data_IF_632961057297
#
_entry.id   IF_632961057297
#
_cell.length_a   1.000
_cell.length_b   1.000
_cell.length_c   1.000
_cell.angle_alpha   90.00
_cell.angle_beta   90.00
_cell.angle_gamma   90.00
#
_symmetry.space_group_name_H-M   'P 1'
#
loop_
_entity.id
_entity.type
_entity.pdbx_description
1 polymer ?
#
# COMPACT_ATOMS: atom_id res chain seq x y z
N UNK A 1 21.07 -1.44 5.42
CA UNK A 1 20.08 -2.50 6.32
C UNK A 1 20.78 -3.62 6.89
N UNK A 2 19.95 -3.84 8.04
CA UNK A 2 20.45 -4.67 9.38
C UNK A 2 18.95 -5.79 9.39
N UNK A 3 19.88 -6.96 9.43
CA UNK A 3 18.89 -7.86 10.05
C UNK A 3 19.33 -8.93 10.82
N UNK A 4 17.80 -9.55 11.69
CA UNK A 4 18.40 -10.05 12.73
C UNK A 4 17.50 -11.27 13.39
N UNK A 5 17.71 -11.98 13.87
CA UNK A 5 17.04 -13.41 14.59
C UNK A 5 16.30 -12.73 15.65
N UNK A 6 15.26 -12.94 15.75
CA UNK A 6 14.42 -13.08 16.98
C UNK A 6 14.05 -14.31 17.77
N UNK A 7 15.01 -14.47 19.22
CA UNK A 7 14.89 -15.12 20.04
C UNK A 7 14.53 -14.75 21.56
N UNK A 8 13.05 -15.69 21.72
CA UNK A 8 12.32 -14.98 23.04
C UNK A 8 12.49 -13.31 22.76
N UNK A 9 13.07 -12.44 23.60
CA UNK A 9 13.32 -11.09 23.95
C UNK A 9 14.70 -10.97 23.53
N UNK A 10 15.63 -11.41 22.53
CA UNK A 10 16.68 -10.84 22.30
C UNK A 10 16.97 -11.26 20.68
N UNK A 11 17.40 -9.85 19.96
CA UNK A 11 17.88 -9.56 18.73
C UNK A 11 19.22 -10.17 18.57
N UNK A 12 19.07 -10.94 17.20
CA UNK A 12 20.19 -11.52 17.29
C UNK A 12 20.79 -11.40 15.84
N UNK A 13 22.17 -10.52 15.75
CA UNK A 13 22.23 -10.45 14.37
C UNK A 13 22.30 -10.97 13.26
N UNK A 14 21.99 -10.66 12.27
CA UNK A 14 22.58 -11.99 10.89
C UNK A 14 23.68 -10.88 9.93
N UNK A 15 24.59 -11.68 9.83
CA UNK A 15 25.45 -10.79 8.81
C UNK A 15 24.89 -11.35 7.27
N UNK A 16 24.91 -10.53 6.62
CA UNK A 16 24.36 -10.77 5.03
C UNK A 16 25.35 -9.46 4.29
N UNK A 17 25.69 -9.85 3.28
CA UNK A 17 25.58 -9.14 2.12
C UNK A 17 24.77 -9.04 0.95
N UNK A 18 23.86 -9.18 1.50
CA UNK A 18 22.55 -9.21 0.51
C UNK A 18 22.45 -7.44 0.41
N UNK A 19 22.08 -6.61 -1.12
CA UNK A 19 22.26 -5.37 -1.56
C UNK A 19 20.82 -4.87 -0.99
N UNK A 20 19.65 -5.56 -0.68
CA UNK A 20 18.72 -4.88 -0.40
C UNK A 20 17.54 -6.18 0.41
N UNK A 21 16.47 -5.71 1.12
CA UNK A 21 15.74 -6.73 1.88
C UNK A 21 15.06 -7.83 0.92
N UNK A 22 14.77 -7.90 -0.41
CA UNK A 22 13.87 -8.49 -1.50
C UNK A 22 14.98 -9.84 -1.43
N UNK A 23 16.73 -8.90 -2.05
CA UNK A 23 17.41 -10.10 -1.57
C UNK A 23 17.92 -10.87 -0.61
N UNK A 24 17.92 -10.84 0.62
CA UNK A 24 17.42 -11.36 2.07
C UNK A 24 16.42 -12.35 2.63
N UNK A 25 15.55 -12.02 1.37
CA UNK A 25 14.01 -12.57 2.09
C UNK A 25 14.54 -13.75 1.51
N UNK A 26 15.06 -14.24 0.12
CA UNK A 26 14.92 -15.08 -0.75
C UNK A 26 16.48 -15.76 0.16
N UNK A 27 16.96 -15.15 0.64
CA UNK A 27 17.74 -16.34 1.34
C UNK A 27 17.20 -16.73 2.38
N UNK A 28 16.29 -16.52 3.06
CA UNK A 28 16.06 -16.63 4.77
C UNK A 28 15.08 -17.90 4.00
N UNK A 29 14.72 -18.73 5.15
CA UNK A 29 13.33 -19.84 4.83
C UNK A 29 12.38 -19.21 4.80
N UNK A 30 11.17 -19.62 3.75
CA UNK A 30 10.07 -19.57 3.55
C UNK A 30 9.36 -19.42 4.50
N UNK A 31 8.02 -17.86 4.00
CA UNK A 31 7.12 -17.86 5.53
C UNK A 31 6.38 -16.71 5.04
N UNK A 32 5.58 -16.61 6.15
CA UNK A 32 4.91 -15.36 6.44
C UNK A 32 5.65 -14.22 6.47
N UNK A 33 5.63 -12.74 5.66
CA UNK A 33 5.57 -11.59 5.54
C UNK A 33 4.96 -10.15 5.84
N UNK A 34 5.73 -9.06 6.78
CA UNK A 34 4.40 -8.03 6.45
C UNK A 34 6.20 -6.92 6.56
N UNK A 35 5.08 -5.79 5.96
CA UNK A 35 6.07 -4.70 5.65
C UNK A 35 5.65 -3.67 6.02
N UNK A 36 5.76 -2.88 6.73
CA UNK A 36 5.88 -1.07 7.34
C UNK A 36 6.71 -0.32 7.58
N UNK A 37 6.32 0.75 7.36
CA UNK A 37 7.06 1.84 7.75
C UNK A 37 6.97 2.75 9.43
N UNK A 38 7.60 3.19 9.89
CA UNK A 38 7.34 4.21 11.21
C UNK A 38 6.78 5.51 10.11
N UNK A 39 6.29 6.59 11.61
CA UNK A 39 6.50 7.57 11.32
C UNK A 39 6.46 8.24 12.60
N UNK A 40 5.93 10.03 12.56
CA UNK A 40 5.89 10.61 13.64
C UNK A 40 7.70 10.61 14.46
N UNK A 41 8.88 10.25 13.70
CA UNK A 41 10.48 9.88 13.97
C UNK A 41 10.42 9.06 14.68
N UNK A 42 10.19 7.73 14.26
CA UNK A 42 10.50 6.63 14.55
C UNK A 42 9.63 5.93 15.31
N UNK A 43 8.67 6.83 16.33
CA UNK A 43 8.28 6.12 17.38
C UNK A 43 6.43 5.57 17.14
N UNK A 44 5.63 5.39 16.24
CA UNK A 44 4.78 5.09 15.75
C UNK A 44 4.70 4.50 14.04
N UNK A 45 3.61 3.65 13.94
CA UNK A 45 2.88 2.74 12.75
C UNK A 45 1.81 3.02 12.44
N UNK A 46 1.20 3.17 11.48
CA UNK A 46 -0.17 2.71 10.71
C UNK A 46 -0.42 1.62 10.94
N UNK A 47 -1.79 0.76 11.64
CA UNK A 47 -2.06 -0.35 11.91
C UNK A 47 -0.75 -1.05 12.09
N UNK A 48 -0.55 -0.97 12.97
CA UNK A 48 0.95 -2.45 13.75
C UNK A 48 0.22 -3.14 13.67
N UNK A 49 -0.86 -3.46 14.82
CA UNK A 49 -1.20 -4.74 15.12
C UNK A 49 -1.94 -5.56 13.62
N UNK A 50 -2.38 -4.87 13.37
CA UNK A 50 -2.61 -5.41 11.49
C UNK A 50 -1.63 -5.88 11.22
N UNK A 51 -0.41 -5.47 10.83
CA UNK A 51 0.53 -5.60 10.54
C UNK A 51 0.80 -7.12 10.89
N UNK A 52 1.22 -7.61 12.49
CA UNK A 52 1.85 -8.54 12.76
C UNK A 52 0.82 -9.47 13.49
N UNK A 53 -0.75 -9.31 13.27
CA UNK A 53 -1.58 -10.31 12.89
C UNK A 53 -1.39 -11.27 11.77
N UNK A 54 -0.71 -10.59 10.91
CA UNK A 54 -0.31 -10.98 9.27
C UNK A 54 0.67 -12.35 9.43
N UNK A 55 1.46 -12.49 10.58
CA UNK A 55 2.12 -12.93 10.31
C UNK A 55 2.55 -14.41 11.43
N UNK A 56 1.20 -14.85 11.70
CA UNK A 56 0.44 -15.88 12.32
C UNK A 56 1.58 -16.30 13.15
N UNK A 57 1.75 -15.39 14.45
CA UNK A 57 3.26 -15.68 15.13
C UNK A 57 2.27 -17.15 16.14
N UNK A 58 2.96 -17.88 16.92
CA UNK A 58 2.73 -18.36 17.79
C UNK A 58 2.75 -17.88 19.07
N UNK A 59 1.87 -18.31 20.23
CA UNK A 59 1.63 -17.52 21.60
C UNK A 59 3.20 -17.13 22.19
N UNK A 60 3.93 -18.07 21.90
CA UNK A 60 5.18 -17.83 22.22
C UNK A 60 6.07 -16.73 22.17
N UNK A 61 6.03 -16.08 20.31
CA UNK A 61 6.49 -15.00 20.37
C UNK A 61 5.38 -13.92 20.19
N UNK A 62 4.93 -13.00 21.88
CA UNK A 62 4.16 -12.31 21.99
C UNK A 62 4.21 -10.95 21.11
N UNK A 63 3.39 -10.70 20.72
CA UNK A 63 3.06 -9.42 20.01
C UNK A 63 4.15 -8.29 20.83
N UNK A 64 3.71 -8.23 22.22
CA UNK A 64 4.71 -7.19 23.17
C UNK A 64 5.66 -7.43 23.14
N UNK A 65 6.71 -8.39 23.02
CA UNK A 65 7.80 -8.98 22.60
C UNK A 65 8.57 -8.26 21.37
N UNK A 66 8.12 -8.43 20.16
CA UNK A 66 7.90 -8.20 19.21
C UNK A 66 8.05 -6.49 18.81
N UNK A 67 7.05 -5.86 19.83
CA UNK A 67 6.60 -4.33 19.22
C UNK A 67 8.14 -4.25 20.19
N UNK A 68 8.70 -4.21 21.22
CA UNK A 68 9.77 -3.78 22.03
C UNK A 68 11.35 -3.64 21.02
N UNK A 69 10.89 -5.21 20.55
CA UNK A 69 12.42 -5.20 19.79
C UNK A 69 12.60 -4.05 18.67
N UNK A 70 10.95 -3.85 17.69
CA UNK A 70 11.04 -3.44 16.60
C UNK A 70 11.28 -1.50 17.46
N UNK A 71 10.81 -1.51 18.47
CA UNK A 71 10.74 -0.10 19.01
C UNK A 71 12.29 0.45 19.46
N UNK A 72 13.60 -0.53 20.12
CA UNK A 72 14.25 -0.22 20.64
C UNK A 72 15.61 -0.52 18.83
N UNK A 73 14.86 -0.89 17.74
CA UNK A 73 15.61 -0.95 16.74
C UNK A 73 15.38 0.75 15.79
N UNK A 74 13.91 0.60 16.27
CA UNK A 74 13.62 2.13 15.54
C UNK A 74 14.74 3.27 16.39
N UNK A 75 14.66 3.35 17.35
CA UNK A 75 15.52 4.68 18.46
C UNK A 75 16.91 4.61 17.48
N UNK A 76 17.28 3.67 17.01
CA UNK A 76 18.84 3.94 17.03
C UNK A 76 19.01 4.66 15.46
N UNK A 77 17.51 5.06 14.37
CA UNK A 77 17.18 5.97 14.07
C UNK A 77 16.94 7.28 14.07
N UNK A 78 16.28 6.91 15.14
CA UNK A 78 15.26 8.60 15.47
C UNK A 78 16.34 9.75 15.64
N UNK A 79 15.54 10.99 15.06
CA UNK A 79 13.94 11.20 14.98
C UNK A 79 13.95 10.98 13.33
N UNK A 80 14.84 10.20 12.61
CA UNK A 80 14.65 9.62 11.64
C UNK A 80 13.27 8.22 10.99
N UNK A 81 12.75 7.96 10.22
CA UNK A 81 12.04 6.99 9.88
C UNK A 81 12.56 5.50 9.39
N UNK A 82 12.39 4.47 9.79
CA UNK A 82 12.51 3.01 9.71
C UNK A 82 11.28 2.01 8.92
N UNK A 83 12.28 1.28 8.17
CA UNK A 83 10.93 0.49 7.43
C UNK A 83 10.93 -0.82 7.60
N UNK A 84 10.75 -1.22 8.45
CA UNK A 84 10.74 -2.83 8.78
C UNK A 84 10.06 -4.12 7.99
N UNK A 85 10.85 -5.14 7.93
CA UNK A 85 9.91 -6.46 7.10
C UNK A 85 10.62 -7.41 8.21
N UNK A 86 9.22 -8.04 8.85
CA UNK A 86 9.37 -8.87 9.60
C UNK A 86 8.37 -10.23 8.92
N UNK A 87 9.23 -11.33 9.32
CA UNK A 87 9.34 -12.93 8.51
C UNK A 87 9.24 -13.96 9.51
N UNK A 88 7.91 -14.42 9.16
CA UNK A 88 7.91 -15.34 9.96
C UNK A 88 7.64 -16.74 9.37
N UNK A 89 8.97 -18.04 9.73
CA UNK A 89 9.34 -19.16 8.74
C UNK A 89 8.24 -19.72 9.19
N UNK A 90 7.92 -20.83 7.95
CA UNK A 90 7.19 -22.05 8.04
C UNK A 90 8.19 -23.34 8.60
N UNK A 91 8.97 -23.04 8.48
CA UNK A 91 10.07 -24.54 8.34
C UNK A 91 10.55 -24.85 10.16
N UNK A 92 10.80 -23.37 10.52
CA UNK A 92 11.74 -23.48 11.75
C UNK A 92 10.72 -22.82 13.05
N UNK A 93 9.74 -22.13 12.86
CA UNK A 93 8.90 -21.18 13.21
C UNK A 93 10.14 -19.69 13.86
N UNK A 94 10.81 -19.46 13.25
CA UNK A 94 12.04 -18.45 13.20
C UNK A 94 11.10 -17.08 12.86
N UNK A 95 11.30 -16.19 13.89
CA UNK A 95 11.10 -14.61 12.86
C UNK A 95 12.25 -13.87 12.60
N UNK A 96 12.35 -13.23 11.72
CA UNK A 96 13.35 -12.69 10.91
C UNK A 96 12.92 -11.14 11.13
N UNK A 97 13.61 -10.59 11.33
CA UNK A 97 13.40 -8.63 11.29
C UNK A 97 14.62 -7.82 10.66
N UNK A 98 14.16 -7.72 9.50
CA UNK A 98 15.17 -6.57 8.61
C UNK A 98 14.51 -5.37 8.65
N UNK A 99 15.65 -4.37 9.00
CA UNK A 99 15.63 -3.01 9.33
C UNK A 99 16.18 -1.75 8.31
N UNK A 100 15.64 -0.91 7.79
CA UNK A 100 16.89 -0.08 6.69
C UNK A 100 15.43 0.94 7.21
N UNK A 101 16.84 2.75 6.96
CA UNK A 101 16.33 4.35 7.27
C UNK A 101 15.28 3.87 6.14
N UNK A 102 14.17 4.83 6.65
CA UNK A 102 12.99 4.97 5.31
C UNK A 102 12.85 6.48 4.96
N UNK A 103 13.05 6.98 3.74
CA UNK A 103 12.79 7.80 3.39
C UNK A 103 11.24 8.22 2.30
N UNK A 104 10.04 8.94 2.68
CA UNK A 104 8.85 8.73 2.34
C UNK A 104 9.35 9.11 0.61
N UNK A 105 8.59 8.22 -0.61
CA UNK A 105 8.64 8.94 -1.56
C UNK A 105 8.71 10.49 -2.07
N UNK A 106 9.50 10.91 -3.12
CA UNK A 106 9.81 11.94 -3.73
C UNK A 106 8.39 12.58 -3.60
N UNK A 107 8.22 13.72 -3.53
CA UNK A 107 6.66 14.61 -3.59
C UNK A 107 6.48 14.76 -5.01
N UNK A 108 7.70 15.04 -6.05
CA UNK A 108 6.97 14.92 -7.60
C UNK A 108 6.08 13.18 -8.14
N UNK A 109 6.12 12.51 -6.81
CA UNK A 109 5.61 11.29 -7.40
C UNK A 109 3.83 11.60 -7.67
N UNK A 110 4.05 12.30 -6.18
CA UNK A 110 2.32 12.52 -5.74
C UNK A 110 1.86 13.15 -6.63
N UNK A 111 2.35 14.59 -7.09
CA UNK A 111 2.34 15.67 -7.79
C UNK A 111 2.10 15.46 -9.10
N UNK A 112 3.35 14.59 -9.83
CA UNK A 112 2.93 14.66 -11.11
C UNK A 112 2.19 12.96 -11.77
N UNK A 113 1.87 11.75 -10.81
CA UNK A 113 1.44 10.73 -10.95
C UNK A 113 2.65 10.09 -11.39
N UNK A 114 2.51 8.44 -11.70
CA UNK A 114 3.43 7.83 -12.41
C UNK A 114 2.54 6.51 -13.51
N UNK A 115 3.44 6.31 -14.06
CA UNK A 115 3.42 4.99 -14.78
C UNK A 115 3.57 3.78 -14.50
N UNK A 116 2.48 2.77 -14.70
CA UNK A 116 2.81 1.79 -14.04
C UNK A 116 2.58 1.27 -15.45
N UNK A 117 3.05 -0.54 -15.71
CA UNK A 117 2.53 -1.42 -16.62
C UNK A 117 1.53 -2.49 -15.99
N UNK A 118 1.50 -3.39 -17.25
CA UNK A 118 0.67 -4.46 -16.98
C UNK A 118 1.48 -5.69 -17.06
N UNK A 119 0.88 -7.36 -16.26
CA UNK A 119 1.54 -7.95 -16.83
C UNK A 119 0.64 -9.59 -16.73
N UNK A 120 0.54 -10.27 -17.18
CA UNK A 120 -0.45 -11.40 -17.34
C UNK A 120 0.07 -12.45 -15.93
N UNK A 121 0.07 -12.05 -15.08
CA UNK A 121 0.16 -13.08 -13.66
C UNK A 121 -0.23 -12.96 -12.64
N UNK A 122 -1.09 -13.55 -12.02
CA UNK A 122 -1.80 -13.69 -10.75
C UNK A 122 -0.83 -14.44 -9.48
N UNK A 123 -0.92 -14.18 -8.15
CA UNK A 123 -0.43 -15.00 -6.68
C UNK A 123 -1.38 -15.81 -7.24
N UNK A 124 -0.74 -17.05 -6.53
CA UNK A 124 -1.30 -18.51 -6.48
C UNK A 124 -2.40 -18.54 -5.24
N UNK A 125 -1.86 -18.49 -4.25
CA UNK A 125 -2.67 -17.96 -3.23
C UNK A 125 -2.38 -16.33 -2.53
N UNK A 126 -3.52 -15.51 -3.17
CA UNK A 126 -3.37 -13.93 -3.12
C UNK A 126 -3.83 -13.16 -1.49
N UNK A 127 -4.06 -14.01 -0.76
CA UNK A 127 -4.39 -13.88 0.57
C UNK A 127 -3.41 -13.79 1.52
N UNK A 128 -2.52 -14.76 1.35
CA UNK A 128 -1.27 -15.08 1.87
C UNK A 128 -0.06 -14.33 1.54
N UNK A 129 0.68 -13.29 2.33
CA UNK A 129 1.92 -12.80 2.10
C UNK A 129 2.88 -13.43 2.50
N UNK A 130 2.72 -14.76 1.29
CA UNK A 130 4.16 -15.60 1.04
C UNK A 130 4.94 -14.71 0.61
N UNK A 131 6.68 -15.05 0.91
CA UNK A 131 7.58 -14.52 0.40
C UNK A 131 8.12 -15.34 -0.60
N UNK A 132 7.46 -16.09 -1.12
CA UNK A 132 7.62 -17.01 -2.23
C UNK A 132 7.40 -16.44 -3.79
N UNK A 133 6.39 -15.44 -3.34
CA UNK A 133 6.30 -14.55 -4.78
C UNK A 133 7.60 -13.83 -5.02
N UNK A 134 8.18 -13.58 -4.27
CA UNK A 134 9.24 -12.66 -4.47
C UNK A 134 10.04 -12.86 -5.59
N UNK A 135 10.20 -14.25 -5.17
CA UNK A 135 11.20 -14.99 -6.26
C UNK A 135 10.17 -15.57 -7.73
N UNK A 136 9.12 -15.54 -7.37
CA UNK A 136 7.63 -16.02 -8.89
C UNK A 136 7.99 -14.61 -9.42
N UNK A 137 7.71 -13.59 -8.67
CA UNK A 137 7.96 -12.07 -10.11
C UNK A 137 8.99 -11.42 -10.01
N UNK A 138 10.62 -11.37 -10.63
CA UNK A 138 11.38 -11.47 -10.49
C UNK A 138 11.50 -11.02 -11.79
N UNK A 139 11.16 -11.86 -12.78
CA UNK A 139 11.32 -11.03 -13.93
C UNK A 139 10.17 -9.96 -14.45
N UNK A 140 9.16 -9.90 -13.80
CA UNK A 140 8.31 -8.61 -14.07
C UNK A 140 9.03 -6.57 -13.06
N UNK A 141 9.54 -7.37 -11.80
CA UNK A 141 10.46 -6.75 -11.19
C UNK A 141 11.25 -6.01 -11.67
N UNK A 142 12.02 -6.60 -12.36
CA UNK A 142 13.31 -5.95 -13.71
C UNK A 142 12.34 -5.27 -14.32
N UNK A 143 11.20 -5.22 -14.80
CA UNK A 143 10.64 -3.88 -15.70
C UNK A 143 10.91 -2.66 -14.28
N UNK A 144 10.74 -2.71 -13.54
CA UNK A 144 10.94 -1.64 -12.55
C UNK A 144 11.51 -0.66 -12.58
N UNK A 145 11.85 0.73 -13.11
CA UNK A 145 13.15 1.59 -13.04
C UNK A 145 12.45 2.22 -14.44
N UNK A 146 13.45 3.39 -14.93
CA UNK A 146 13.51 4.73 -15.52
C UNK A 146 12.18 5.12 -15.63
N UNK A 147 10.72 5.25 -16.34
CA UNK A 147 9.58 5.62 -16.09
C UNK A 147 8.36 4.66 -15.91
N UNK A 148 9.06 3.04 -15.58
CA UNK A 148 8.10 2.30 -14.91
C UNK A 148 7.95 2.08 -13.21
N UNK A 149 6.93 2.23 -12.48
CA UNK A 149 6.92 2.75 -10.82
C UNK A 149 6.65 1.22 -10.70
N UNK A 150 5.55 0.93 -11.14
CA UNK A 150 5.44 -0.90 -10.66
C UNK A 150 4.52 -1.50 -11.81
N UNK A 151 4.24 -2.61 -11.41
CA UNK A 151 3.96 -3.67 -12.56
C UNK A 151 2.38 -3.96 -11.64
N UNK A 152 1.49 -3.99 -12.79
CA UNK A 152 0.31 -4.52 -12.42
C UNK A 152 -0.17 -6.00 -12.73
N UNK A 153 -0.81 -6.97 -11.67
CA UNK A 153 -1.35 -8.17 -11.76
C UNK A 153 -2.34 -8.63 -12.13
N UNK A 154 -2.08 -8.85 -13.31
CA UNK A 154 -3.34 -8.93 -14.23
C UNK A 154 -3.66 -10.78 -14.87
N UNK A 155 -5.42 -10.90 -14.92
CA UNK A 155 -5.58 -11.78 -16.15
C UNK A 155 -6.66 -12.29 -16.77
N UNK A 156 -6.51 -12.35 -18.00
CA UNK A 156 -7.94 -11.75 -19.07
C UNK A 156 -8.17 -10.81 -18.99
N UNK A 157 -7.43 -9.47 -19.42
CA UNK A 157 -7.36 -8.10 -19.09
C UNK A 157 -8.08 -7.75 -17.79
N UNK A 158 -8.58 -8.35 -17.07
CA UNK A 158 -8.79 -7.76 -15.53
C UNK A 158 -7.39 -7.89 -14.44
N UNK A 159 -7.37 -6.30 -13.83
CA UNK A 159 -6.50 -5.80 -13.06
C UNK A 159 -6.72 -6.11 -11.39
N UNK A 160 -6.14 -6.96 -10.97
CA UNK A 160 -6.30 -7.54 -9.10
C UNK A 160 -5.80 -6.33 -8.52
N UNK A 161 -4.10 -6.09 -8.25
CA UNK A 161 -4.14 -5.47 -7.79
C UNK A 161 -2.05 -5.34 -8.54
N UNK A 162 -1.06 -4.34 -7.45
CA UNK A 162 0.27 -4.34 -8.28
C UNK A 162 0.70 -5.14 -7.53
N UNK A 163 2.29 -5.45 -7.96
CA UNK A 163 3.22 -6.76 -7.21
C UNK A 163 3.56 -6.23 -5.79
N UNK A 164 3.54 -4.89 -5.02
CA UNK A 164 3.62 -4.92 -3.86
C UNK A 164 2.60 -3.39 -3.37
N UNK A 165 1.03 -3.94 -4.21
CA UNK A 165 0.11 -2.80 -3.70
C UNK A 165 -0.93 -2.94 -4.06
N UNK A 166 -2.16 -2.78 -3.69
CA UNK A 166 -3.31 -2.62 -4.48
C UNK A 166 -3.81 -1.51 -4.99
N UNK A 167 -4.69 -2.23 -6.08
CA UNK A 167 -5.00 -1.52 -6.99
C UNK A 167 -6.67 -0.67 -7.02
N UNK A 168 -7.18 0.44 -7.37
CA UNK A 168 -8.18 1.42 -7.43
C UNK A 168 -8.32 1.66 -8.78
N UNK A 169 -9.30 1.97 -9.46
CA UNK A 169 -9.50 2.99 -10.47
C UNK A 169 -11.10 3.77 -9.49
N UNK A 170 -11.49 4.86 -10.48
CA UNK A 170 -12.60 5.73 -10.20
C UNK A 170 -13.21 5.78 -11.47
N UNK A 171 -14.04 5.56 -11.86
CA UNK A 171 -15.47 6.04 -12.29
C UNK A 171 -16.41 7.12 -11.96
N UNK A 172 -16.91 7.76 -13.09
CA UNK A 172 -18.24 8.71 -12.91
C UNK A 172 -19.49 7.86 -12.81
N UNK A 173 -19.86 8.39 -11.55
CA UNK A 173 -21.33 7.78 -11.04
C UNK A 173 -22.04 7.95 -12.37
N UNK A 174 -23.05 6.95 -13.34
CA UNK A 174 -23.65 7.02 -13.61
C UNK A 174 -25.12 8.36 -13.55
N UNK A 175 -25.46 9.26 -13.79
CA UNK A 175 -26.03 10.04 -13.49
C UNK A 175 -25.53 11.59 -13.88
N UNK A 176 -24.18 11.53 -14.29
CA UNK A 176 -23.57 13.10 -14.62
C UNK A 176 -23.56 13.23 -16.01
N UNK A 177 -25.02 13.44 -17.11
CA UNK A 177 -24.58 13.94 -18.35
C UNK A 177 -24.50 15.54 -17.17
N UNK A 178 -23.90 16.00 -18.57
CA UNK A 178 -23.46 17.67 -18.27
C UNK A 178 -24.67 18.52 -18.38
N UNK A 179 -25.38 18.81 -17.38
CA UNK A 179 -26.06 19.89 -16.82
C UNK A 179 -25.68 21.37 -17.31
N UNK A 180 -25.68 21.37 -18.71
CA UNK A 180 -25.30 22.61 -19.23
C UNK A 180 -26.04 23.64 -19.25
N UNK A 181 -26.08 24.69 -18.81
CA UNK A 181 -26.87 26.10 -18.93
C UNK A 181 -27.42 26.62 -17.17
N UNK A 182 -26.51 27.24 -17.04
CA UNK A 182 -27.41 28.90 -16.56
C UNK A 182 -28.78 28.48 -15.43
N UNK A 183 -28.59 28.82 -14.39
CA UNK A 183 -30.05 29.48 -13.73
C UNK A 183 -29.92 29.76 -12.05
N UNK A 184 -30.16 30.98 -11.65
CA UNK A 184 -30.08 31.77 -10.45
C UNK A 184 -30.77 31.52 -9.27
N UNK A 185 -29.80 31.69 -8.15
CA UNK A 185 -30.49 31.68 -6.81
C UNK A 185 -31.36 30.99 -5.95
N UNK A 186 -30.18 30.87 -4.82
CA UNK A 186 -31.04 30.85 -3.69
C UNK A 186 -29.46 30.75 -2.78
N UNK A 187 -29.70 31.70 -1.45
CA UNK A 187 -28.57 31.39 -0.50
C UNK A 187 -28.98 29.99 0.29
N UNK A 188 -28.26 29.01 0.41
CA UNK A 188 -27.74 28.49 1.63
C UNK A 188 -26.41 28.47 2.14
N UNK A 189 -26.67 28.46 3.53
CA UNK A 189 -25.59 28.40 4.13
C UNK A 189 -24.12 27.73 4.12
N UNK A 190 -22.67 28.63 3.30
CA UNK A 190 -21.75 28.38 2.81
C UNK A 190 -21.31 27.29 4.83
N UNK A 191 -20.63 26.50 4.45
CA UNK A 191 -19.91 25.35 5.14
C UNK A 191 -19.35 24.44 4.28
N UNK A 192 -19.72 23.27 3.18
CA UNK A 192 -20.49 22.43 2.46
C UNK A 192 -19.65 22.67 1.18
N UNK A 193 -18.88 22.09 0.43
CA UNK A 193 -18.80 22.15 -0.95
C UNK A 193 -19.91 21.65 -1.63
N UNK A 194 -20.76 21.90 -2.76
CA UNK A 194 -21.52 21.26 -3.23
C UNK A 194 -21.33 19.86 -3.63
N UNK A 195 -22.30 19.02 -3.52
CA UNK A 195 -22.60 17.33 -3.53
C UNK A 195 -22.84 17.25 -4.92
N UNK A 196 -22.01 17.37 -6.05
CA UNK A 196 -22.38 16.70 -7.21
C UNK A 196 -21.08 16.74 -7.60
N UNK A 197 -19.91 15.39 -8.12
CA UNK A 197 -20.91 14.58 -8.53
C UNK A 197 -19.99 12.87 -7.47
N UNK A 198 -20.97 12.04 -7.29
CA UNK A 198 -19.72 10.76 -7.03
C UNK A 198 -19.41 9.97 -7.43
N UNK A 199 -18.07 9.96 -7.39
CA UNK A 199 -16.91 8.87 -7.90
C UNK A 199 -17.02 7.49 -7.18
N UNK A 200 -17.09 6.98 -8.23
CA UNK A 200 -17.17 5.34 -8.19
C UNK A 200 -15.87 4.67 -7.75
N UNK A 201 -14.95 4.24 -6.86
CA UNK A 201 -14.16 3.42 -6.55
C UNK A 201 -14.32 2.02 -6.87
N UNK A 202 -13.77 1.47 -8.15
CA UNK A 202 -13.78 0.26 -8.41
C UNK A 202 -12.18 -0.55 -8.36
N UNK A 203 -12.37 -2.00 -7.46
CA UNK A 203 -11.43 -2.54 -7.02
C UNK A 203 -12.07 -4.27 -6.88
N UNK A 204 -10.88 -4.84 -6.97
CA UNK A 204 -10.65 -6.43 -6.93
C UNK A 204 -10.74 -6.53 -5.31
N UNK A 205 -11.63 -7.47 -4.78
CA UNK A 205 -12.52 -8.28 -3.41
C UNK A 205 -11.70 -9.42 -3.18
N UNK A 206 -11.42 -10.02 -4.17
CA UNK A 206 -10.88 -11.61 -4.69
C UNK A 206 -9.56 -11.96 -5.14
N UNK A 207 -8.76 -12.65 -5.35
CA UNK A 207 -7.91 -12.53 -5.96
C UNK A 207 -6.26 -11.75 -5.43
N UNK A 208 -6.52 -11.40 -4.74
CA UNK A 208 -5.51 -10.16 -4.21
C UNK A 208 -5.52 -10.33 -2.92
N UNK A 209 -4.51 -9.73 -2.43
CA UNK A 209 -3.71 -9.20 -0.86
C UNK A 209 -4.55 -8.51 -0.37
N UNK A 210 -5.43 -8.47 0.60
CA UNK A 210 -6.19 -7.21 1.70
C UNK A 210 -5.23 -6.46 2.30
N UNK A 211 -4.92 -5.07 1.58
CA UNK A 211 -3.79 -4.57 2.37
C UNK A 211 -4.10 -4.19 3.84
N UNK A 212 -3.53 -2.98 4.54
CA UNK A 212 -3.65 -3.01 5.76
C UNK A 212 -3.97 -0.93 5.47
N UNK A 213 -3.23 -0.73 4.93
CA UNK A 213 -4.04 0.93 3.86
C UNK A 213 -5.07 0.59 3.01
N UNK A 214 -5.32 -0.67 2.15
CA UNK A 214 -6.99 -0.80 2.10
C UNK A 214 -7.91 -0.94 2.80
N UNK A 215 -7.85 -0.96 3.61
CA UNK A 215 -8.99 -0.96 4.68
C UNK A 215 -9.44 0.79 5.36
N UNK A 216 -8.38 1.05 5.79
CA UNK A 216 -8.16 2.80 5.78
C UNK A 216 -8.91 3.49 4.42
N UNK A 217 -8.38 3.31 3.18
CA UNK A 217 -8.69 4.31 1.73
C UNK A 217 -10.35 4.10 1.44
N UNK A 218 -10.15 2.39 1.78
CA UNK A 218 -12.02 2.38 1.35
C UNK A 218 -12.91 2.73 2.53
N UNK A 219 -12.72 3.30 3.58
CA UNK A 219 -13.54 3.96 4.88
C UNK A 219 -13.16 5.26 4.61
N UNK A 220 -11.78 5.97 4.14
CA UNK A 220 -12.08 7.04 3.76
C UNK A 220 -12.60 7.71 2.49
N UNK A 221 -12.99 6.88 1.35
CA UNK A 221 -13.21 7.06 0.32
C UNK A 221 -15.20 7.06 0.52
N UNK A 222 -15.59 6.38 1.41
CA UNK A 222 -17.39 6.32 1.39
C UNK A 222 -17.65 7.33 2.71
N UNK A 223 -16.74 7.75 3.47
CA UNK A 223 -16.72 9.13 4.33
C UNK A 223 -16.91 10.59 3.49
N UNK A 224 -15.87 9.95 1.81
CA UNK A 224 -16.07 11.31 1.36
C UNK A 224 -17.43 11.24 0.49
N UNK A 225 -18.23 10.44 0.23
CA UNK A 225 -19.40 9.87 -0.48
C UNK A 225 -18.82 9.31 -1.18
N UNK A 226 -18.27 8.76 -1.80
CA UNK A 226 -17.78 7.60 -3.22
C UNK A 226 -18.31 6.43 -3.33
N UNK A 227 -19.00 6.00 -4.08
CA UNK A 227 -19.40 4.41 -4.05
C UNK A 227 -18.10 3.80 -4.50
N UNK A 228 -18.63 2.33 -3.87
CA UNK A 228 -17.63 0.99 -3.67
C UNK A 228 -18.24 0.01 -4.80
N UNK A 229 -17.24 0.05 -5.83
CA UNK A 229 -17.61 -1.55 -6.71
C UNK A 229 -17.04 -2.64 -6.41
N UNK A 230 -17.10 -3.12 -6.24
CA UNK A 230 -16.16 -5.31 -5.94
C UNK A 230 -16.12 -5.65 -6.85
N UNK A 231 -15.28 -4.93 -7.74
CA UNK A 231 -14.74 -6.18 -9.10
C UNK A 231 -13.49 -5.65 -9.33
N UNK A 232 -12.46 -6.65 -10.14
CA UNK A 232 -11.53 -6.17 -10.81
C UNK A 232 -11.88 -5.41 -12.43
N UNK A 233 -11.41 -4.27 -12.11
CA UNK A 233 -11.41 -2.80 -13.09
C UNK A 233 -10.23 -3.72 -14.60
N UNK A 234 -11.20 -3.19 -15.63
CA UNK A 234 -10.62 -4.11 -16.83
C UNK A 234 -9.83 -3.05 -17.39
N UNK A 235 -8.42 -3.74 -18.11
CA UNK A 235 -7.61 -2.51 -18.61
C UNK A 235 -8.25 -1.76 -19.69
N UNK A 236 -9.42 -2.48 -20.53
CA UNK A 236 -9.36 -1.40 -21.32
C UNK A 236 -10.76 -0.31 -21.46
N UNK A 237 -11.18 -0.24 -19.96
CA UNK A 237 -11.86 0.37 -19.05
C UNK A 237 -11.48 1.87 -19.05
N UNK A 238 -12.63 2.83 -19.40
CA UNK A 238 -11.95 4.16 -19.15
C UNK A 238 -12.31 4.65 -18.02
N UNK A 239 -11.01 4.92 -16.98
CA UNK A 239 -11.00 4.67 -15.68
C UNK A 239 -10.73 6.49 -15.75
N UNK A 240 -11.74 7.76 -14.39
CA UNK A 240 -11.47 8.52 -14.46
C UNK A 240 -10.02 9.00 -14.08
N UNK A 241 -9.48 8.38 -12.91
CA UNK A 241 -8.73 8.11 -12.24
C UNK A 241 -8.12 6.78 -11.83
N UNK A 242 -6.62 6.65 -11.29
CA UNK A 242 -6.59 5.66 -10.89
C UNK A 242 -5.38 5.67 -9.44
N UNK A 243 -5.38 4.82 -8.46
CA UNK A 243 -4.18 4.89 -7.81
C UNK A 243 -4.00 3.68 -7.07
N UNK A 244 -2.26 3.69 -6.59
CA UNK A 244 -1.89 2.42 -6.18
C UNK A 244 -2.08 2.85 -4.46
N UNK A 245 -2.37 1.91 -3.60
CA UNK A 245 -2.10 1.49 -1.89
C UNK A 245 -0.71 0.82 -1.74
N UNK A 246 0.00 1.17 -1.06
CA UNK A 246 0.55 0.21 0.51
C UNK A 246 1.43 0.96 2.06
N UNK A 247 1.72 0.26 2.62
CA UNK A 247 1.57 0.82 3.87
C UNK A 247 3.19 2.01 3.80
N UNK A 248 3.81 1.75 2.58
CA UNK A 248 5.42 2.62 2.85
C UNK A 248 5.06 3.77 1.70
N UNK A 249 4.09 3.70 0.65
CA UNK A 249 3.67 4.91 -0.16
C UNK A 249 2.49 5.41 -0.34
N UNK A 250 1.85 5.18 1.32
CA UNK A 250 0.71 5.78 0.72
C UNK A 250 -0.28 5.36 -0.33
N UNK A 251 -0.76 6.42 -0.55
CA UNK A 251 -1.79 6.62 -1.99
C UNK A 251 -0.55 7.28 -3.17
N UNK A 252 -0.55 5.98 -4.13
CA UNK A 252 -0.12 6.95 -4.99
C UNK A 252 -0.93 7.44 -6.48
N UNK A 253 -0.66 8.39 -7.20
CA UNK A 253 -1.68 8.16 -8.21
C UNK A 253 -0.99 7.81 -9.37
N UNK A 254 -1.99 7.31 -10.46
CA UNK A 254 -1.39 6.72 -11.66
C UNK A 254 -2.34 7.85 -12.29
N UNK A 255 -1.19 7.67 -13.65
CA UNK A 255 -1.45 8.93 -14.95
C UNK A 255 -1.24 8.11 -16.14
N UNK A 256 -0.64 6.93 -16.21
CA UNK A 256 -0.62 6.03 -17.14
C UNK A 256 -0.49 4.56 -16.60
N UNK A 257 -1.15 3.82 -17.40
CA UNK A 257 -1.54 2.43 -17.66
C UNK A 257 -0.55 2.00 -18.60
N UNK A 258 0.16 0.75 -19.19
CA UNK A 258 1.02 0.52 -20.47
C UNK A 258 0.98 1.87 -21.03
N UNK A 259 0.55 1.77 -22.65
CA UNK A 259 0.79 3.31 -23.65
C UNK A 259 -0.66 4.31 -22.84
N UNK A 260 -1.64 3.63 -22.24
CA UNK A 260 -3.19 4.15 -22.56
C UNK A 260 -3.21 5.56 -21.18
N UNK A 261 -3.16 6.71 -21.35
CA UNK A 261 -3.36 7.91 -20.50
C UNK A 261 -4.55 7.48 -19.41
N UNK A 262 -4.62 7.68 -18.15
CA UNK A 262 -5.99 7.89 -17.18
C UNK A 262 -6.17 8.89 -17.04
N UNK A 263 -7.88 8.81 -17.53
CA UNK A 263 -8.47 10.59 -17.39
C UNK A 263 -7.91 11.21 -18.55
N UNK A 264 -7.33 12.42 -17.71
CA UNK A 264 -6.28 13.67 -18.61
C UNK A 264 -4.99 13.63 -18.84
N UNK A 265 -4.32 12.43 -17.91
CA UNK A 265 -3.45 12.15 -18.26
C UNK A 265 -2.53 12.89 -16.56
N UNK A 266 -3.23 13.62 -16.00
CA UNK A 266 -2.79 14.36 -14.98
C UNK A 266 -3.52 13.74 -13.20
N UNK A 267 -2.80 14.16 -12.02
CA UNK A 267 -3.65 13.27 -10.92
C UNK A 267 -4.71 14.45 -10.74
N UNK A 268 -6.02 13.47 -10.99
CA UNK A 268 -7.38 13.88 -10.30
C UNK A 268 -7.74 14.44 -9.07
N UNK A 269 -8.83 14.77 -8.88
CA UNK A 269 -9.16 15.27 -7.84
C UNK A 269 -9.75 14.83 -6.42
N UNK A 270 -10.33 13.21 -7.30
CA UNK A 270 -10.66 12.60 -5.83
C UNK A 270 -9.43 11.53 -5.50
N UNK A 271 -8.14 12.07 -6.20
CA UNK A 271 -7.38 10.91 -5.75
C UNK A 271 -6.01 12.19 -4.73
N UNK A 272 -6.18 13.22 -4.99
CA UNK A 272 -5.76 14.49 -4.36
C UNK A 272 -6.33 14.28 -3.07
N UNK A 273 -7.95 14.06 -3.11
CA UNK A 273 -9.06 14.40 -1.46
C UNK A 273 -8.41 13.48 -0.66
N UNK A 274 -8.77 12.06 -1.42
CA UNK A 274 -8.10 10.77 -0.54
C UNK A 274 -6.85 10.90 0.15
N UNK A 275 -5.63 11.23 -0.83
CA UNK A 275 -4.18 11.41 -0.52
C UNK A 275 -4.26 12.75 0.97
N UNK A 276 -4.79 13.40 0.82
CA UNK A 276 -5.15 14.17 1.89
C UNK A 276 -5.95 13.58 3.27
N UNK A 277 -6.84 13.10 2.92
CA UNK A 277 -7.88 12.41 3.82
C UNK A 277 -6.79 10.83 5.02
N UNK A 278 -5.97 10.37 3.96
CA UNK A 278 -5.11 9.24 4.53
C UNK A 278 -4.17 9.72 5.09
N UNK A 279 -3.08 10.85 4.89
CA UNK A 279 -2.02 12.06 5.79
C UNK A 279 -3.12 11.86 6.99
N UNK A 280 -3.78 12.75 6.93
CA UNK A 280 -4.75 13.64 8.43
C UNK A 280 -4.92 12.17 9.09
N UNK A 281 -5.42 10.54 8.11
CA UNK A 281 -5.60 9.86 8.83
C UNK A 281 -4.52 8.70 9.08
N UNK A 282 -3.52 8.88 8.78
CA UNK A 282 -2.27 8.19 9.21
C UNK A 282 -1.73 9.38 10.21
N UNK A 283 -1.60 10.61 10.68
CA UNK A 283 -1.46 11.33 11.81
C UNK A 283 -2.11 10.89 13.22
N UNK A 284 -3.82 10.61 12.91
CA UNK A 284 -4.66 10.66 13.96
C UNK A 284 -4.70 8.75 14.74
N UNK A 285 -4.19 8.45 13.60
CA UNK A 285 -4.58 6.56 13.61
C UNK A 285 -2.99 5.96 13.57
N UNK A 286 -2.25 6.19 13.81
CA UNK A 286 -0.89 5.08 13.66
C UNK A 286 -0.68 4.77 15.41
N UNK A 287 -0.27 3.67 15.41
CA UNK A 287 -0.23 2.81 16.79
C UNK A 287 1.33 3.15 17.61
N UNK A 288 1.84 3.47 18.83
CA UNK A 288 2.79 3.62 19.39
C UNK A 288 3.91 2.19 18.90
N UNK A 289 4.84 2.05 18.61
CA UNK A 289 5.39 0.63 18.44
C UNK A 289 5.70 -0.01 19.95
N UNK A 290 5.27 0.60 21.18
CA UNK A 290 5.06 -0.02 22.62
C UNK A 290 3.80 1.01 23.08
N UNK A 291 3.15 -0.34 23.71
CA UNK A 291 1.75 0.67 24.30
C UNK A 291 2.48 1.07 25.88
#
# INVERSE_FOLDING_TARGET
>A
MLAYRLNRQSLIPIQTAAANPDELTRQLPRGLYTTFSTNHGGTRVLGLTAHLNRLNLPALASHSDLRRALSSLAESNAPGESRFRVIHSDSDGTVYVIVQTFAPPAREIYERGVRVVSADLVRHDARRKDSGFIAESQSQRAQVGGDVYEVLLTKGGNIYEGMTSNFYAVIASAGCEAISSRSRGLLRREDHPPRNDGGIVVTARTGILLGVTRRAVLRLARGEGMGIEYRPPQLGENFAEAFLTSSSRGIVPIVKIDEKSVGQGSVGAWTKRLSLAYAAYVEERSEALVE
#
